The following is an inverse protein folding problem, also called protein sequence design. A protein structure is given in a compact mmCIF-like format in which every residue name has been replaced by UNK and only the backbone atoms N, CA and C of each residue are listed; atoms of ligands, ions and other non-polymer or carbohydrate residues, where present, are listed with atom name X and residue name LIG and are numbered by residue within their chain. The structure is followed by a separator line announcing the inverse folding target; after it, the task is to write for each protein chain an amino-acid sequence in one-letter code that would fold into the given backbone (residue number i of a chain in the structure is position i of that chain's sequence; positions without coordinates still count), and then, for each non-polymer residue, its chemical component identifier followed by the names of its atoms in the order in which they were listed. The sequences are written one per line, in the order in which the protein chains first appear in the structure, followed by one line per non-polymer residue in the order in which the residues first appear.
data_IF_483930254573
#
_entry.id   IF_483930254573
#
_cell.length_a   1.000
_cell.length_b   1.000
_cell.length_c   1.000
_cell.angle_alpha   90.00
_cell.angle_beta   90.00
_cell.angle_gamma   90.00
#
_symmetry.space_group_name_H-M   'P 1'
#
loop_
_entity.id
_entity.type
_entity.pdbx_description
1 polymer ?
#
# COMPACT_ATOMS: atom_id res chain seq x y z
N UNK A 1 19.64 4.81 -8.05
CA UNK A 1 18.40 5.51 -7.51
C UNK A 1 19.04 7.62 -7.99
N UNK A 2 18.54 7.99 -8.77
CA UNK A 2 18.89 8.86 -9.49
C UNK A 2 17.77 10.01 -9.59
N UNK A 3 17.61 11.13 -9.06
CA UNK A 3 16.68 12.30 -9.38
C UNK A 3 17.59 13.33 -9.97
N UNK A 4 16.77 14.37 -10.89
CA UNK A 4 17.32 15.39 -11.09
C UNK A 4 17.52 16.60 -10.05
N UNK A 5 18.40 17.23 -10.42
CA UNK A 5 18.85 18.46 -9.71
C UNK A 5 17.86 19.55 -9.14
N UNK A 6 17.16 19.27 -10.37
CA UNK A 6 15.86 20.26 -10.01
C UNK A 6 14.89 19.86 -9.11
N UNK A 7 14.49 19.07 -9.21
CA UNK A 7 13.40 18.39 -8.50
C UNK A 7 14.04 18.44 -7.16
N UNK A 8 15.21 18.10 -6.98
CA UNK A 8 16.29 17.93 -5.36
C UNK A 8 15.70 19.52 -4.76
N UNK A 9 16.18 20.38 -5.80
CA UNK A 9 16.09 21.56 -4.82
C UNK A 9 14.87 22.52 -5.23
N UNK A 10 14.02 21.78 -5.88
CA UNK A 10 12.57 22.58 -5.50
C UNK A 10 11.98 22.17 -4.41
N UNK A 11 12.38 20.60 -3.89
CA UNK A 11 12.01 20.30 -2.29
C UNK A 11 12.86 20.78 -1.42
N UNK A 12 14.30 21.03 -1.34
CA UNK A 12 14.91 21.97 -0.57
C UNK A 12 14.27 23.36 -0.16
N UNK A 13 14.21 24.04 -1.27
CA UNK A 13 13.49 24.95 -1.19
C UNK A 13 12.54 25.45 -0.45
N UNK A 14 11.48 24.24 -1.04
CA UNK A 14 10.17 24.43 -0.18
C UNK A 14 10.46 24.50 1.36
N UNK A 15 10.79 23.72 1.81
CA UNK A 15 11.16 23.27 3.21
C UNK A 15 11.63 24.67 3.75
N UNK A 16 13.12 25.03 3.06
CA UNK A 16 13.64 26.47 3.60
C UNK A 16 12.61 27.50 3.54
N UNK A 17 11.49 28.00 2.74
CA UNK A 17 10.72 28.63 2.31
C UNK A 17 9.79 28.26 4.19
N UNK A 18 9.54 27.73 4.27
CA UNK A 18 8.45 26.57 5.50
C UNK A 18 9.45 27.15 6.71
N UNK A 19 10.92 27.51 6.81
CA UNK A 19 11.49 27.59 7.52
C UNK A 19 11.99 26.29 8.14
N UNK A 20 12.01 25.22 7.83
CA UNK A 20 12.74 24.01 7.84
C UNK A 20 14.04 23.91 7.36
N UNK A 21 15.33 23.07 8.25
CA UNK A 21 16.36 22.99 8.12
C UNK A 21 16.81 21.55 7.50
N UNK A 22 16.35 21.18 6.07
CA UNK A 22 16.46 19.72 5.45
C UNK A 22 18.02 19.18 5.63
N UNK A 23 18.19 17.84 6.78
CA UNK A 23 19.72 17.38 7.05
C UNK A 23 19.76 16.52 5.72
N UNK A 24 18.65 15.63 5.88
CA UNK A 24 18.86 14.13 5.09
C UNK A 24 17.79 14.12 4.10
N UNK A 25 18.14 13.83 2.67
CA UNK A 25 16.95 13.81 1.65
C UNK A 25 17.48 12.13 1.24
N UNK A 26 16.08 11.68 1.54
CA UNK A 26 15.93 10.05 1.00
C UNK A 26 14.38 9.69 -0.39
N UNK A 27 14.34 8.33 -0.53
CA UNK A 27 13.83 8.12 -1.32
C UNK A 27 13.23 6.98 -0.73
N UNK A 28 11.41 7.70 -0.99
CA UNK A 28 10.09 6.52 -0.07
C UNK A 28 10.65 5.16 0.26
N UNK A 29 11.00 4.48 -0.81
CA UNK A 29 11.40 2.53 -0.65
C UNK A 29 12.41 2.78 0.44
N UNK A 30 13.61 3.88 0.66
CA UNK A 30 14.83 3.62 1.53
C UNK A 30 14.08 4.45 2.72
N UNK A 31 13.29 4.58 2.40
CA UNK A 31 12.58 5.81 3.97
C UNK A 31 11.88 4.47 5.24
N UNK A 32 11.24 3.92 4.14
CA UNK A 32 9.97 2.86 4.30
C UNK A 32 10.91 2.05 5.09
N UNK A 33 11.74 1.85 4.46
CA UNK A 33 12.64 0.54 4.70
C UNK A 33 13.78 0.99 6.13
N UNK A 34 13.76 2.06 5.96
CA UNK A 34 14.46 2.31 7.46
C UNK A 34 13.46 2.33 9.01
N UNK A 35 11.98 2.79 8.51
CA UNK A 35 11.27 3.25 9.45
C UNK A 35 10.91 1.49 9.80
N UNK A 36 11.01 0.62 9.02
CA UNK A 36 10.44 -0.37 9.16
C UNK A 36 11.16 -1.33 10.30
N UNK A 37 12.88 -1.04 9.42
CA UNK A 37 13.87 -1.52 10.67
C UNK A 37 13.87 -0.85 11.90
N UNK A 38 12.98 -0.19 12.02
CA UNK A 38 13.59 0.25 13.44
C UNK A 38 12.63 0.03 14.38
N UNK A 39 11.25 0.00 13.97
CA UNK A 39 10.40 -0.58 14.56
C UNK A 39 10.02 -2.24 14.60
N UNK A 40 10.61 -2.63 13.45
CA UNK A 40 10.65 -4.20 14.00
C UNK A 40 11.76 -4.67 13.74
N UNK A 41 11.85 -6.21 14.52
CA UNK A 41 13.08 -6.95 14.50
C UNK A 41 13.10 -7.83 12.76
N UNK A 42 13.93 -7.49 12.00
CA UNK A 42 14.11 -7.94 10.61
C UNK A 42 14.25 -9.47 10.60
N UNK A 43 13.60 -10.24 9.97
CA UNK A 43 13.81 -11.65 10.45
C UNK A 43 15.27 -12.31 9.61
N UNK A 44 15.73 -12.87 10.02
CA UNK A 44 17.40 -13.77 9.70
C UNK A 44 17.06 -14.22 8.15
N UNK A 45 16.35 -14.96 8.75
CA UNK A 45 16.26 -15.76 7.54
C UNK A 45 14.62 -15.47 6.48
N UNK A 46 14.60 -15.21 5.46
CA UNK A 46 13.02 -14.59 4.71
C UNK A 46 13.39 -13.67 4.20
N UNK A 47 11.76 -13.09 3.58
CA UNK A 47 11.56 -11.71 2.84
C UNK A 47 10.68 -11.08 3.34
N UNK A 48 10.67 -10.21 3.86
CA UNK A 48 9.44 -8.74 4.49
C UNK A 48 9.15 -8.40 2.87
N UNK A 49 8.12 -8.44 2.64
CA UNK A 49 7.23 -7.37 1.53
C UNK A 49 6.54 -6.27 2.55
N UNK A 50 6.63 -4.84 1.82
CA UNK A 50 6.24 -3.56 2.02
C UNK A 50 4.97 -3.23 0.66
N UNK A 51 4.09 -2.87 1.08
CA UNK A 51 3.18 -2.12 0.16
C UNK A 51 2.98 -0.69 0.50
N UNK A 52 3.09 0.39 0.19
CA UNK A 52 2.79 1.67 0.69
C UNK A 52 1.72 1.80 -0.18
N UNK A 53 0.67 2.13 0.28
CA UNK A 53 -0.82 2.28 -0.43
C UNK A 53 -0.76 4.15 -0.71
N UNK A 54 -0.07 4.53 -1.23
CA UNK A 54 -0.81 6.26 -1.62
C UNK A 54 -2.04 6.25 -2.24
N UNK A 55 -1.89 7.66 -2.13
CA UNK A 55 -3.43 8.09 -3.27
C UNK A 55 -3.46 7.66 -4.80
N UNK A 56 -2.13 8.26 -5.32
CA UNK A 56 -2.47 7.21 -6.92
C UNK A 56 -1.96 6.59 -7.13
N UNK A 57 -0.35 6.20 -6.27
CA UNK A 57 0.35 5.00 -6.89
C UNK A 57 0.58 4.19 -5.57
N UNK A 58 1.06 2.98 -5.42
CA UNK A 58 1.53 2.49 -4.28
C UNK A 58 2.75 2.21 -4.90
N UNK A 59 3.77 1.95 -3.83
CA UNK A 59 5.38 1.31 -3.90
C UNK A 59 5.74 0.00 -2.95
N UNK A 60 6.17 -0.67 -4.09
CA UNK A 60 6.21 -2.13 -3.24
C UNK A 60 7.55 -2.55 -3.30
N UNK A 61 8.56 -2.71 -2.23
CA UNK A 61 9.65 -3.30 -1.63
C UNK A 61 9.53 -4.30 -1.19
N UNK A 62 10.79 -5.39 -1.55
CA UNK A 62 11.09 -6.40 -0.85
C UNK A 62 12.31 -6.68 -0.16
N UNK A 63 12.38 -6.85 0.81
CA UNK A 63 13.21 -6.35 2.03
C UNK A 63 13.62 -7.83 2.52
N UNK A 64 14.90 -8.04 2.94
CA UNK A 64 15.44 -9.14 3.86
C UNK A 64 16.82 -9.05 4.23
N UNK A 65 17.64 -9.41 5.76
CA UNK A 65 18.81 -9.32 5.99
C UNK A 65 20.16 -9.96 5.02
N UNK A 66 20.75 -9.19 4.21
CA UNK A 66 21.68 -9.21 3.39
C UNK A 66 20.88 -9.86 1.83
N UNK A 67 20.18 -9.73 1.86
CA UNK A 67 19.30 -10.31 0.41
C UNK A 67 18.90 -9.25 -0.61
N UNK A 68 19.36 -8.83 -1.46
CA UNK A 68 18.78 -7.99 -2.45
C UNK A 68 17.35 -7.10 -2.45
N UNK A 69 17.86 -5.65 -1.91
CA UNK A 69 16.88 -4.83 -2.45
C UNK A 69 16.20 -4.84 -3.47
N UNK A 70 14.82 -4.62 -3.43
CA UNK A 70 13.99 -4.74 -4.53
C UNK A 70 12.50 -3.37 -4.62
N UNK A 71 12.19 -2.39 -5.40
CA UNK A 71 11.57 -1.96 -5.02
C UNK A 71 10.49 -1.49 -6.28
N UNK A 72 9.52 -1.84 -6.76
CA UNK A 72 8.53 -0.81 -7.91
C UNK A 72 7.34 -0.20 -7.33
N UNK A 73 7.28 0.62 -8.56
CA UNK A 73 5.85 1.46 -8.32
C UNK A 73 5.03 0.70 -9.24
N UNK A 74 3.72 1.01 -8.14
CA UNK A 74 2.55 0.45 -9.30
C UNK A 74 1.70 1.71 -9.51
N UNK A 75 1.20 1.45 -10.59
CA UNK A 75 0.21 2.84 -10.31
C UNK A 75 -1.45 2.83 -10.15
N UNK A 76 -1.64 2.33 -8.93
CA UNK A 76 -2.57 1.99 -8.65
C UNK A 76 -2.73 2.52 -7.30
N UNK A 77 -3.60 3.18 -6.71
CA UNK A 77 -3.25 3.95 -5.08
C UNK A 77 -4.85 4.06 -4.63
N UNK A 78 -5.41 4.27 -3.57
CA UNK A 78 -6.66 4.76 -3.00
C UNK A 78 -7.46 5.35 -3.54
N UNK A 79 -7.21 6.42 -4.56
CA UNK A 79 -8.42 7.19 -5.37
C UNK A 79 -8.67 6.17 -6.12
N UNK A 80 -8.18 4.99 -6.85
CA UNK A 80 -9.13 4.54 -8.05
C UNK A 80 -9.55 3.25 -7.26
N UNK A 81 -9.45 3.02 -5.97
CA UNK A 81 -10.43 2.26 -5.25
C UNK A 81 -12.04 3.25 -5.12
N UNK A 82 -11.39 4.60 -4.60
CA UNK A 82 -12.81 5.23 -4.25
C UNK A 82 -13.62 5.31 -5.63
N UNK A 83 -12.97 6.03 -6.79
CA UNK A 83 -13.53 5.98 -8.43
C UNK A 83 -14.23 4.92 -8.52
N UNK A 84 -13.12 3.51 -8.30
CA UNK A 84 -14.38 2.05 -8.99
C UNK A 84 -15.76 1.87 -8.37
N UNK A 85 -15.71 2.45 -6.85
CA UNK A 85 -16.74 2.39 -5.59
C UNK A 85 -17.41 4.08 -6.20
N UNK A 86 -18.13 4.72 -6.41
CA UNK A 86 -17.98 6.18 -7.07
C UNK A 86 -18.80 5.25 -8.55
N UNK A 87 -18.14 5.10 -9.20
CA UNK A 87 -18.63 4.73 -10.43
C UNK A 87 -19.52 3.39 -10.67
N UNK A 88 -19.70 2.34 -9.28
CA UNK A 88 -20.10 0.95 -9.02
C UNK A 88 -21.83 1.39 -8.87
N UNK A 89 -21.58 2.18 -7.48
CA UNK A 89 -22.60 2.76 -6.60
C UNK A 89 -23.51 3.66 -7.93
N UNK A 90 -22.82 4.48 -8.21
CA UNK A 90 -23.27 5.95 -8.89
C UNK A 90 -23.36 6.98 -8.12
N UNK A 91 -22.72 7.07 -6.91
CA UNK A 91 -22.51 7.63 -6.33
C UNK A 91 -21.54 9.13 -6.18
N UNK A 92 -21.53 10.08 -5.67
CA UNK A 92 -20.32 10.91 -5.35
C UNK A 92 -19.08 10.59 -5.36
N UNK A 93 -17.97 10.87 -5.41
CA UNK A 93 -16.68 11.04 -4.81
C UNK A 93 -16.30 10.83 -3.27
N UNK A 94 -16.97 12.26 -2.64
CA UNK A 94 -16.84 11.80 -1.22
C UNK A 94 -17.63 10.87 -0.51
N UNK A 95 -18.39 10.72 -1.10
CA UNK A 95 -20.11 10.21 -0.38
C UNK A 95 -19.04 8.23 -0.36
N UNK A 96 -18.32 7.95 -1.86
CA UNK A 96 -18.13 6.80 -1.84
C UNK A 96 -16.75 6.31 -1.28
N UNK A 97 -15.61 7.54 -0.80
CA UNK A 97 -14.77 7.54 0.09
C UNK A 97 -14.80 7.43 1.43
N UNK A 98 -16.43 7.90 1.81
CA UNK A 98 -16.52 7.91 3.16
C UNK A 98 -17.19 6.50 3.43
N UNK A 99 -17.76 5.74 3.13
CA UNK A 99 -18.19 4.39 2.24
C UNK A 99 -16.84 3.08 2.31
N UNK A 100 -16.27 3.88 1.91
CA UNK A 100 -14.96 2.70 1.39
C UNK A 100 -14.27 2.70 3.14
N UNK A 101 -14.15 3.99 3.44
CA UNK A 101 -13.11 4.27 4.96
C UNK A 101 -14.39 3.24 6.14
N UNK A 102 -15.83 3.43 5.77
CA UNK A 102 -16.41 2.93 6.70
C UNK A 102 -16.72 1.30 6.90
N UNK A 103 -16.80 1.15 5.24
CA UNK A 103 -17.38 -0.60 5.28
C UNK A 103 -16.36 -1.11 4.46
N UNK A 104 -15.61 -0.48 3.87
CA UNK A 104 -14.25 -1.26 3.20
C UNK A 104 -14.17 -2.04 1.86
N UNK A 105 -13.71 -2.86 1.61
CA UNK A 105 -14.12 -3.98 0.52
C UNK A 105 -15.27 -4.81 0.10
N UNK A 106 -16.14 -4.49 1.61
CA UNK A 106 -17.57 -5.19 1.44
C UNK A 106 -18.73 -4.20 1.06
N UNK A 107 -18.06 -3.14 0.70
CA UNK A 107 -18.84 -2.11 -0.36
C UNK A 107 -18.87 -1.99 -1.69
N UNK A 108 -18.34 -2.86 -1.74
CA UNK A 108 -18.29 -3.24 -3.59
C UNK A 108 -18.81 -4.66 -4.06
N UNK A 109 -18.84 -5.14 -2.70
CA UNK A 109 -19.73 -6.25 -2.81
C UNK A 109 -21.17 -5.86 -3.73
N UNK A 110 -22.15 -5.93 -4.72
CA UNK A 110 -23.45 -5.66 -4.97
C UNK A 110 -24.45 -6.41 -4.14
N UNK A 111 -25.39 -5.98 -3.36
CA UNK A 111 -26.39 -6.34 -3.25
C UNK A 111 -27.42 -7.68 -4.58
N UNK A 112 -26.63 -8.00 -5.02
CA UNK A 112 -27.11 -8.68 -5.76
C UNK A 112 -27.80 -9.91 -5.42
N UNK A 113 -28.90 -10.04 -4.12
CA UNK A 113 -29.72 -11.18 -4.43
C UNK A 113 -31.24 -11.00 -5.34
N UNK A 114 -30.11 -11.24 -6.41
CA UNK A 114 -31.16 -11.90 -7.76
C UNK A 114 -30.77 -12.96 -7.92
N UNK A 115 -32.03 -13.96 -7.60
CA UNK A 115 -31.71 -15.51 -7.97
C UNK A 115 -32.23 -15.46 -9.05
N UNK A 116 -30.78 -15.37 -9.90
CA UNK A 116 -30.87 -15.60 -11.49
C UNK A 116 -29.87 -16.67 -11.82
N UNK A 117 -29.69 -18.01 -11.45
CA UNK A 117 -29.04 -18.67 -11.70
C UNK A 117 -28.36 -19.41 -12.81
N UNK A 118 -28.48 -18.56 -13.52
CA UNK A 118 -28.39 -18.55 -15.18
C UNK A 118 -27.31 -18.08 -16.04
N UNK A 119 -26.84 -16.04 -15.28
CA UNK A 119 -25.35 -16.20 -16.16
C UNK A 119 -23.99 -16.42 -15.72
N UNK A 120 -23.56 -17.06 -16.45
CA UNK A 120 -22.22 -17.00 -15.93
C UNK A 120 -21.18 -15.97 -16.32
N UNK A 121 -21.15 -14.80 -15.25
CA UNK A 121 -21.14 -13.60 -15.11
C UNK A 121 -19.23 -13.68 -15.00
N UNK A 122 -18.30 -13.75 -16.06
CA UNK A 122 -17.04 -13.21 -15.89
C UNK A 122 -17.19 -12.06 -14.68
N UNK A 123 -16.27 -12.61 -13.96
CA UNK A 123 -16.70 -11.75 -12.22
C UNK A 123 -15.70 -10.85 -12.72
N UNK A 124 -16.06 -9.52 -12.88
CA UNK A 124 -15.15 -8.08 -13.40
C UNK A 124 -14.24 -7.98 -12.28
N UNK A 125 -12.78 -8.12 -13.24
CA UNK A 125 -11.80 -7.89 -12.20
C UNK A 125 -12.12 -6.14 -11.38
N UNK A 126 -11.77 -5.95 -10.18
CA UNK A 126 -12.14 -4.71 -9.50
C UNK A 126 -10.17 -4.22 -9.55
N UNK A 127 -10.34 -3.12 -9.28
CA UNK A 127 -9.06 -2.15 -9.17
C UNK A 127 -8.24 -2.93 -8.19
N UNK A 128 -8.33 -3.30 -7.11
CA UNK A 128 -7.54 -3.92 -6.07
C UNK A 128 -6.78 -5.48 -6.30
N UNK A 129 -8.04 -5.99 -7.39
CA UNK A 129 -7.52 -7.92 -7.91
C UNK A 129 -6.31 -7.12 -9.10
N UNK A 130 -6.24 -6.01 -9.90
CA UNK A 130 -5.27 -5.51 -10.33
C UNK A 130 -4.10 -4.96 -9.82
N UNK A 131 -4.37 -4.33 -8.68
CA UNK A 131 -2.95 -4.38 -7.87
C UNK A 131 -2.24 -5.82 -6.80
N UNK A 132 -2.90 -6.34 -7.03
CA UNK A 132 -2.58 -7.85 -6.38
C UNK A 132 -2.15 -8.53 -6.97
N UNK A 133 -2.72 -8.79 -8.21
CA UNK A 133 -1.71 -9.21 -9.39
C UNK A 133 -0.25 -8.63 -9.87
N UNK A 134 -0.64 -7.39 -10.05
CA UNK A 134 0.77 -7.02 -10.44
C UNK A 134 1.83 -6.95 -9.01
N UNK A 135 1.85 -6.69 -8.09
CA UNK A 135 1.73 -7.23 -6.45
C UNK A 135 2.86 -9.09 -7.12
N UNK A 136 1.33 -9.87 -7.66
CA UNK A 136 2.36 -11.12 -7.75
C UNK A 136 2.96 -11.68 -8.62
N UNK A 137 3.01 -10.57 -9.75
CA UNK A 137 4.08 -10.55 -10.96
C UNK A 137 5.33 -9.89 -10.66
N UNK A 138 5.70 -8.58 -9.56
CA UNK A 138 6.81 -8.01 -9.11
C UNK A 138 7.17 -9.21 -8.10
N UNK A 139 6.35 -9.61 -7.18
CA UNK A 139 7.03 -11.28 -6.60
C UNK A 139 7.61 -12.23 -7.44
N UNK A 140 7.16 -12.58 -8.29
CA UNK A 140 7.69 -13.39 -9.04
C UNK A 140 9.08 -13.27 -9.81
N UNK A 141 8.51 -11.88 -10.30
CA UNK A 141 10.22 -11.23 -10.81
C UNK A 141 11.62 -11.80 -9.90
N UNK A 142 10.72 -10.95 -9.13
CA UNK A 142 12.12 -10.86 -8.02
C UNK A 142 12.57 -11.85 -7.31
N UNK A 143 11.59 -12.91 -6.90
CA UNK A 143 11.88 -14.89 -7.06
C UNK A 143 12.42 -15.30 -8.22
N UNK A 144 12.34 -14.70 -9.41
CA UNK A 144 12.99 -15.70 -10.71
C UNK A 144 14.73 -14.61 -11.09
N UNK A 145 14.36 -13.91 -10.38
CA UNK A 145 16.41 -12.82 -10.35
C UNK A 145 17.06 -13.33 -9.60
N UNK A 146 16.61 -13.81 -8.37
CA UNK A 146 17.45 -13.53 -6.96
C UNK A 146 18.05 -15.26 -6.66
N UNK A 147 16.57 -15.93 -7.32
CA UNK A 147 16.11 -17.46 -6.19
C UNK A 147 15.57 -17.71 -5.48
N UNK A 148 15.21 -16.53 -4.60
CA UNK A 148 14.77 -16.29 -3.31
C UNK A 148 13.18 -16.40 -3.46
N UNK A 149 12.33 -16.76 -3.11
CA UNK A 149 10.66 -17.09 -3.35
C UNK A 149 10.15 -17.14 -1.78
N UNK A 150 11.09 -17.12 -0.92
CA UNK A 150 10.21 -17.03 0.79
C UNK A 150 10.09 -16.23 1.39
N UNK A 151 8.70 -15.34 1.04
CA UNK A 151 8.07 -14.17 1.92
C UNK A 151 7.43 -14.52 3.03
N UNK A 152 8.12 -14.07 4.11
CA UNK A 152 7.32 -14.56 5.57
C UNK A 152 5.60 -13.68 5.45
N UNK A 153 5.95 -12.56 5.21
CA UNK A 153 4.77 -11.18 5.32
C UNK A 153 4.99 -10.84 4.68
N UNK A 154 3.51 -9.67 4.52
CA UNK A 154 3.43 -8.52 3.48
C UNK A 154 2.87 -7.64 4.82
N UNK A 155 3.91 -6.09 4.96
CA UNK A 155 2.75 -5.50 5.65
C UNK A 155 2.36 -4.45 4.55
N UNK A 156 1.18 -3.73 4.87
CA UNK A 156 0.29 -2.93 3.82
C UNK A 156 0.95 -1.03 4.84
N UNK A 157 1.05 -0.60 4.09
CA UNK A 157 1.25 0.99 4.83
C UNK A 157 0.81 2.23 3.62
N UNK A 158 0.94 3.82 4.43
CA UNK A 158 0.68 4.56 3.55
C UNK A 158 -1.83 4.74 3.79
N UNK A 159 -2.11 5.99 3.32
CA UNK A 159 -2.97 6.41 3.38
C UNK A 159 -4.24 5.33 3.43
N UNK A 160 -4.06 4.69 2.76
CA UNK A 160 -5.14 3.62 1.73
C UNK A 160 -5.25 2.20 2.45
N UNK A 161 -4.22 2.21 3.04
CA UNK A 161 -3.94 0.31 3.52
C UNK A 161 -4.58 0.18 4.78
N UNK A 162 -5.33 1.02 5.55
CA UNK A 162 -6.55 0.91 6.39
C UNK A 162 -7.94 0.66 5.95
N UNK A 163 -8.00 0.43 4.64
CA UNK A 163 -8.89 -0.02 3.56
C UNK A 163 -10.15 -1.06 4.62
N UNK A 164 -11.10 -1.56 5.52
CA UNK A 164 -11.23 -2.50 5.94
C UNK A 164 -11.30 -3.91 4.63
N UNK A 165 -10.66 -5.01 5.28
CA UNK A 165 -10.70 -6.08 4.43
C UNK A 165 -9.59 -5.91 3.40
N UNK A 166 -9.05 -5.07 2.79
CA UNK A 166 -8.01 -5.11 1.98
C UNK A 166 -6.51 -6.36 2.56
N UNK A 167 -5.94 -6.12 4.13
CA UNK A 167 -5.31 -7.14 4.43
C UNK A 167 -5.65 -8.50 3.95
N UNK A 168 -7.02 -8.76 4.62
CA UNK A 168 -7.68 -10.41 4.43
C UNK A 168 -7.22 -10.76 2.96
N UNK A 169 -7.81 -9.91 2.03
CA UNK A 169 -8.23 -10.67 0.26
C UNK A 169 -6.36 -10.20 0.07
N UNK A 170 -5.59 -9.90 0.31
CA UNK A 170 -4.17 -9.60 0.38
C UNK A 170 -3.89 -11.01 0.61
N UNK A 171 -3.93 -11.57 1.85
CA UNK A 171 -3.76 -12.38 2.31
C UNK A 171 -4.19 -13.93 1.63
N UNK A 172 -5.15 -13.92 1.04
CA UNK A 172 -5.79 -14.80 0.65
C UNK A 172 -5.89 -15.44 -0.74
N UNK A 173 -5.28 -13.99 -1.68
CA UNK A 173 -4.94 -14.06 -2.96
C UNK A 173 -3.42 -14.59 -3.01
N UNK A 174 -2.97 -13.85 -2.19
CA UNK A 174 -1.46 -14.53 -2.39
C UNK A 174 -0.98 -15.61 -1.75
N UNK A 175 -1.97 -15.70 -0.73
CA UNK A 175 -1.52 -17.15 0.46
C UNK A 175 0.07 -16.76 0.65
N UNK A 176 -0.22 -15.51 1.44
CA UNK A 176 0.81 -14.84 2.33
C UNK A 176 0.82 -13.97 3.30
N UNK A 177 0.97 -14.14 4.96
CA UNK A 177 0.29 -13.12 5.75
C UNK A 177 0.28 -11.85 5.58
N UNK A 178 -0.60 -11.01 5.92
CA UNK A 178 -0.63 -9.67 5.20
C UNK A 178 -0.88 -8.84 6.87
N UNK A 179 -0.65 -8.48 7.13
CA UNK A 179 -1.60 -7.28 8.24
C UNK A 179 -0.92 -5.60 7.88
N UNK A 180 -1.47 -4.69 8.59
CA UNK A 180 -1.44 -3.29 8.23
C UNK A 180 -0.09 -3.07 9.25
N UNK A 181 0.65 -2.27 8.73
CA UNK A 181 2.12 -1.70 9.62
C UNK A 181 1.80 -0.10 9.66
N UNK A 182 1.71 0.36 11.11
CA UNK A 182 1.54 1.49 11.61
C UNK A 182 2.94 2.29 12.12
N UNK A 183 4.10 2.70 11.71
CA UNK A 183 5.32 3.44 11.75
C UNK A 183 5.25 4.13 13.04
N UNK A 184 3.76 4.60 13.68
CA UNK A 184 3.94 5.17 14.54
C UNK A 184 4.10 4.12 15.97
N UNK A 185 3.33 2.90 15.97
CA UNK A 185 3.25 2.15 17.15
C UNK A 185 4.68 1.45 17.88
N UNK A 186 5.54 2.26 17.52
CA UNK A 186 6.82 1.99 17.93
C UNK A 186 7.23 3.37 18.59
N UNK A 187 6.64 4.05 18.35
CA UNK A 187 7.42 5.57 18.86
C UNK A 187 6.62 5.89 20.43
N UNK A 188 7.70 6.68 21.43
CA UNK A 188 7.16 6.95 22.35
C UNK A 188 6.96 8.19 22.11
N UNK A 189 5.36 8.14 23.31
CA UNK A 189 3.95 9.17 22.76
C UNK A 189 3.49 9.47 21.49
N UNK A 190 2.98 7.71 20.71
CA UNK A 190 2.64 8.34 19.92
C UNK A 190 1.04 7.83 20.38
N UNK A 191 0.73 7.41 21.74
CA UNK A 191 -0.34 7.85 21.96
C UNK A 191 -1.28 9.17 22.62
N UNK A 192 -0.19 10.23 22.68
CA UNK A 192 -1.02 11.34 22.78
C UNK A 192 -1.03 12.07 21.23
N UNK A 193 -0.77 11.58 19.99
CA UNK A 193 -1.04 12.15 18.74
C UNK A 193 -1.85 11.18 18.22
N UNK A 194 -3.37 12.20 18.45
CA UNK A 194 -4.56 11.63 17.64
C UNK A 194 -4.25 12.55 16.46
N UNK A 195 -3.95 11.77 15.50
CA UNK A 195 -3.38 11.57 13.86
C UNK A 195 -5.12 11.76 13.83
N UNK A 196 -5.97 12.85 14.05
CA UNK A 196 -7.62 13.24 13.49
C UNK A 196 -7.67 12.94 11.82
N UNK A 197 -7.94 12.16 11.44
CA UNK A 197 -8.17 12.12 10.07
C UNK A 197 -8.71 13.39 9.59
N UNK A 198 -8.00 14.26 8.40
CA UNK A 198 -8.46 15.08 8.12
C UNK A 198 -10.01 14.82 7.36
N UNK A 199 -10.97 15.20 7.96
CA UNK A 199 -12.76 15.18 7.78
C UNK A 199 -12.64 16.07 6.44
#
# INVERSE_FOLDING_TARGET
VACTKGVLNNHIDLLKECGLKPGIVDVNPIAMSNAFSFAKDIPDDGLVVMLDIGAVSSTLVVYGKGEQFFTRDLPIGGHHFVKELSEKKEIGYIEAQDLLFKDGLSASKSDSTSDNMNEVGIAERTVYDNLIEDMRRSLRFYAKQTGQSFFLKIFLTGGAAGTPGLSEVVKDKLNIECAVFDPFDSMDGADDVSISNPS
#
